data_IF_992255305863
#
_entry.id   IF_992255305863
#
_cell.length_a   1.000
_cell.length_b   1.000
_cell.length_c   1.000
_cell.angle_alpha   90.00
_cell.angle_beta   90.00
_cell.angle_gamma   90.00
#
_symmetry.space_group_name_H-M   'P 1'
#
loop_
_entity.id
_entity.type
_entity.pdbx_description
1 polymer ?
#
# COMPACT_ATOMS: atom_id res chain seq x y z
N UNK A 1 12.88 -16.97 -11.78
CA UNK A 1 13.15 -16.54 -10.72
C UNK A 1 11.53 -16.44 -10.25
N UNK A 2 10.95 -16.60 -9.04
CA UNK A 2 9.70 -16.44 -8.50
C UNK A 2 9.38 -15.29 -8.74
N UNK A 3 8.37 -15.01 -9.36
CA UNK A 3 8.17 -12.84 -9.13
C UNK A 3 7.75 -12.82 -7.94
N UNK A 4 7.60 -11.95 -7.26
CA UNK A 4 6.44 -11.34 -5.94
C UNK A 4 5.06 -10.43 -6.57
N UNK A 5 4.24 -10.83 -5.77
CA UNK A 5 3.28 -10.36 -6.58
C UNK A 5 3.01 -9.30 -7.39
N UNK A 6 3.88 -8.00 -6.34
CA UNK A 6 3.75 -6.71 -6.92
C UNK A 6 4.55 -6.44 -8.10
N UNK A 7 5.01 -7.56 -8.87
CA UNK A 7 5.90 -7.67 -10.23
C UNK A 7 5.20 -8.44 -11.23
N UNK A 8 3.92 -8.87 -10.89
CA UNK A 8 3.27 -9.75 -11.64
C UNK A 8 1.70 -8.90 -11.67
N UNK A 9 1.53 -7.25 -11.34
CA UNK A 9 1.18 -6.21 -11.91
C UNK A 9 1.10 -5.82 -13.15
N UNK A 10 0.34 -5.24 -13.77
CA UNK A 10 0.55 -4.59 -15.17
C UNK A 10 -0.16 -3.25 -14.62
N UNK A 11 1.33 -2.55 -14.48
CA UNK A 11 1.38 -0.94 -13.83
C UNK A 11 0.75 -0.09 -14.64
N UNK A 12 0.84 -0.02 -15.89
CA UNK A 12 -0.08 0.74 -17.11
C UNK A 12 -1.56 1.11 -17.05
N UNK A 13 -2.01 0.07 -16.23
CA UNK A 13 -3.53 0.05 -16.02
C UNK A 13 -4.35 0.20 -14.96
N UNK A 14 -2.88 -0.21 -14.07
CA UNK A 14 -3.65 0.11 -12.34
C UNK A 14 -3.80 1.96 -12.04
N UNK A 15 -4.87 1.41 -11.34
CA UNK A 15 -5.45 2.77 -11.32
C UNK A 15 -5.61 3.36 -10.01
N UNK A 16 -5.96 4.87 -9.55
CA UNK A 16 -5.58 4.90 -8.27
C UNK A 16 -6.98 3.95 -7.15
N UNK A 17 -6.43 3.77 -6.05
CA UNK A 17 -7.64 2.66 -5.35
C UNK A 17 -7.57 1.62 -4.51
N UNK A 18 -8.02 0.87 -3.79
CA UNK A 18 -7.67 -0.62 -3.08
C UNK A 18 -8.07 -1.53 -3.74
N UNK A 19 -6.63 -2.09 -4.04
CA UNK A 19 -6.95 -2.96 -4.56
C UNK A 19 -5.86 -4.63 -3.92
N UNK A 20 -6.70 -5.83 -3.70
CA UNK A 20 -6.72 -6.55 -3.31
C UNK A 20 -4.88 -7.49 -3.89
N UNK A 21 -4.11 -7.40 -3.55
CA UNK A 21 -2.63 -7.94 -3.59
C UNK A 21 -2.71 -9.63 -3.43
N UNK A 22 -4.20 -10.04 -2.45
CA UNK A 22 -3.49 -11.97 -2.12
C UNK A 22 -3.69 -12.28 -1.09
N UNK A 23 -4.03 -13.07 -0.38
CA UNK A 23 -4.20 -13.74 0.72
C UNK A 23 -2.86 -14.97 0.75
N UNK A 24 -2.33 -14.75 1.85
CA UNK A 24 -0.52 -15.84 2.28
C UNK A 24 -0.37 -15.82 3.43
N UNK A 25 -0.54 -17.26 3.96
CA UNK A 25 -0.45 -17.74 5.49
C UNK A 25 -1.95 -17.16 6.33
N UNK A 26 -2.98 -16.72 5.98
CA UNK A 26 -3.64 -16.06 6.57
C UNK A 26 -4.00 -14.69 6.97
N UNK A 27 -3.06 -14.34 6.19
CA UNK A 27 -2.75 -12.57 6.08
C UNK A 27 -2.94 -12.28 4.36
N UNK A 28 -3.73 -10.96 4.55
CA UNK A 28 -4.67 -10.81 3.10
C UNK A 28 -3.58 -9.16 2.87
N UNK A 29 -2.81 -8.64 1.83
CA UNK A 29 -1.99 -8.20 1.74
C UNK A 29 -3.03 -6.86 0.48
N UNK A 30 -3.20 -5.21 0.68
CA UNK A 30 -3.65 -4.36 0.20
C UNK A 30 -2.80 -3.55 -0.58
N UNK A 31 -3.03 -3.04 -1.54
CA UNK A 31 -2.31 -2.18 -1.73
C UNK A 31 -3.28 -1.00 -2.44
N UNK A 32 -2.70 -0.06 -1.51
CA UNK A 32 -3.68 1.63 -1.44
C UNK A 32 -2.82 2.49 -2.06
N UNK A 33 -3.51 2.34 -3.57
CA UNK A 33 -2.68 3.35 -4.40
C UNK A 33 -3.58 4.77 -4.38
N UNK A 34 -2.08 5.32 -4.28
CA UNK A 34 -2.74 7.20 -4.06
C UNK A 34 -2.33 7.77 -5.19
N UNK A 35 -1.54 7.47 -6.35
CA UNK A 35 -1.17 8.05 -7.48
C UNK A 35 -0.73 6.97 -8.19
N UNK A 36 -1.43 7.13 -9.69
CA UNK A 36 -1.11 6.94 -11.23
C UNK A 36 0.62 5.75 -11.15
N UNK A 37 0.96 4.80 -11.72
CA UNK A 37 2.01 4.84 -11.53
C UNK A 37 2.96 5.24 -12.46
N UNK A 38 3.91 5.85 -12.53
CA UNK A 38 4.98 6.15 -13.72
C UNK A 38 4.04 7.44 -14.21
N UNK A 39 3.24 8.19 -13.50
CA UNK A 39 2.31 9.43 -14.19
C UNK A 39 3.32 10.22 -13.94
N UNK A 40 4.68 10.83 -13.59
CA UNK A 40 5.12 12.44 -13.21
C UNK A 40 5.05 12.50 -11.86
N UNK A 41 3.38 11.87 -10.94
CA UNK A 41 3.00 13.05 -9.61
C UNK A 41 3.48 11.33 -8.49
N UNK A 42 4.60 11.84 -7.63
CA UNK A 42 4.45 11.15 -7.05
C UNK A 42 4.22 11.41 -5.04
N UNK A 43 4.06 10.83 -4.30
CA UNK A 43 4.12 11.00 -2.81
C UNK A 43 5.33 11.66 -2.49
N UNK A 44 5.40 12.90 -1.77
CA UNK A 44 6.88 13.50 -1.42
C UNK A 44 7.00 12.36 0.05
N UNK A 45 7.99 12.36 0.28
CA UNK A 45 8.71 11.69 1.11
C UNK A 45 8.82 12.42 2.41
N UNK A 46 8.25 13.71 2.93
CA UNK A 46 7.84 13.87 4.21
C UNK A 46 6.26 13.87 4.01
N UNK A 47 5.62 13.64 3.23
CA UNK A 47 4.15 13.62 3.03
C UNK A 47 3.81 11.83 3.58
N UNK A 48 4.42 11.06 2.75
CA UNK A 48 4.21 9.42 2.90
C UNK A 48 4.70 9.38 4.18
N UNK A 49 5.66 10.13 4.52
CA UNK A 49 6.12 9.62 6.18
C UNK A 49 4.76 10.13 6.83
N UNK A 50 4.47 11.04 7.02
CA UNK A 50 3.09 11.96 7.74
C UNK A 50 2.07 10.89 7.54
N UNK A 51 1.61 10.59 6.36
CA UNK A 51 0.68 9.42 6.50
C UNK A 51 1.14 8.58 6.42
N UNK A 52 1.98 7.58 6.82
CA UNK A 52 2.44 6.51 7.29
C UNK A 52 2.27 6.55 9.05
N UNK A 53 2.87 7.93 9.91
CA UNK A 53 2.73 8.08 11.22
C UNK A 53 0.71 7.91 11.89
N UNK A 54 0.26 8.87 10.52
CA UNK A 54 -1.16 9.02 11.01
C UNK A 54 -2.01 7.52 10.87
N UNK A 55 -1.96 7.05 9.39
CA UNK A 55 -2.71 5.95 9.43
C UNK A 55 -2.67 4.62 10.23
N UNK A 56 -1.00 4.66 10.28
CA UNK A 56 -0.60 3.69 11.61
C UNK A 56 -1.27 3.54 12.51
N UNK A 57 -1.49 5.16 13.56
CA UNK A 57 -2.18 5.03 14.55
C UNK A 57 -3.39 5.00 14.83
N UNK A 58 -4.40 5.10 13.44
CA UNK A 58 -5.66 5.09 13.13
C UNK A 58 -6.21 3.82 13.20
N UNK A 59 -5.63 3.16 12.69
CA UNK A 59 -5.45 2.09 11.83
C UNK A 59 -5.57 0.83 13.39
N UNK A 60 -4.35 1.18 14.16
CA UNK A 60 -4.22 0.42 15.30
C UNK A 60 -5.17 0.96 16.51
N UNK A 61 -5.95 1.99 16.60
CA UNK A 61 -6.67 2.50 17.53
C UNK A 61 -8.43 1.99 17.13
N UNK A 62 -8.56 1.73 15.66
CA UNK A 62 -10.15 1.07 15.34
C UNK A 62 -10.24 -0.04 16.06
N UNK A 63 -11.64 -0.20 15.68
CA UNK A 63 -12.05 -2.01 15.93
C UNK A 63 -11.51 -2.91 15.30
N UNK A 64 -10.84 -2.49 14.40
CA UNK A 64 -9.94 -3.49 12.95
C UNK A 64 -8.45 -4.15 13.99
N UNK A 65 -8.14 -3.28 15.01
CA UNK A 65 -6.80 -3.22 15.58
C UNK A 65 -6.12 -4.55 15.22
N UNK A 66 -6.89 -5.57 16.34
CA UNK A 66 -6.31 -7.21 15.92
C UNK A 66 -6.00 -7.63 14.49
N UNK A 67 -6.48 -7.27 13.60
CA UNK A 67 -6.20 -7.46 12.23
C UNK A 67 -5.12 -6.82 11.30
N UNK A 68 -4.86 -5.88 11.96
CA UNK A 68 -3.86 -4.65 11.68
C UNK A 68 -2.35 -5.28 11.66
N UNK A 69 -1.50 -5.71 10.49
CA UNK A 69 -0.28 -6.58 10.96
C UNK A 69 0.65 -5.42 10.71
N UNK A 70 0.61 -4.78 9.58
CA UNK A 70 1.56 -3.79 8.83
C UNK A 70 0.71 -2.51 8.49
N UNK A 71 1.45 -1.54 8.11
CA UNK A 71 0.40 -0.39 7.51
C UNK A 71 1.92 0.29 6.82
N UNK A 72 2.59 0.53 6.09
CA UNK A 72 3.92 1.51 5.22
C UNK A 72 4.15 1.66 3.50
N UNK A 73 4.72 2.60 3.42
CA UNK A 73 4.75 3.28 2.16
C UNK A 73 5.58 2.49 1.32
N UNK A 74 5.33 2.29 -0.19
CA UNK A 74 5.75 1.39 -1.51
C UNK A 74 7.54 2.53 -1.60
N UNK A 75 8.12 1.77 -1.88
CA UNK A 75 9.35 2.43 -1.96
C UNK A 75 9.54 3.44 -3.72
N UNK A 76 8.21 2.86 -4.28
CA UNK A 76 7.85 3.70 -5.53
C UNK A 76 7.21 5.10 -5.43
N UNK A 77 7.10 5.20 -4.22
CA UNK A 77 6.08 6.68 -3.91
C UNK A 77 4.85 6.71 -4.41
N UNK A 78 4.36 5.93 -4.63
CA UNK A 78 2.98 5.56 -5.50
C UNK A 78 1.64 5.09 -4.55
N UNK A 79 1.64 4.55 -3.47
CA UNK A 79 1.06 4.13 -2.11
C UNK A 79 1.42 3.35 -1.04
N UNK A 80 0.54 2.76 -0.77
CA UNK A 80 0.69 1.90 0.73
C UNK A 80 0.67 0.36 0.82
N UNK A 81 1.10 -0.36 1.49
CA UNK A 81 0.96 -1.54 1.92
C UNK A 81 0.07 -1.28 3.00
N UNK A 82 -0.95 -2.23 2.98
CA UNK A 82 -1.52 -2.89 4.27
C UNK A 82 -2.01 -3.71 4.74
#
# INVERSE_FOLDING_TARGET
MERIPSFSKNHDTLSVGLHECGTAYGVTTWDLRFKKPNGGDYVTPKASHTIEHLLATVLRNSDKKDNIVYFGPMGCRTGFYL
#
